data_IF_013745299252
#
_entry.id   IF_013745299252
#
_cell.length_a   1.000
_cell.length_b   1.000
_cell.length_c   1.000
_cell.angle_alpha   90.00
_cell.angle_beta   90.00
_cell.angle_gamma   90.00
#
_symmetry.space_group_name_H-M   'P 1'
#
loop_
_entity.id
_entity.type
_entity.pdbx_description
1 polymer ?
#
# COMPACT_ATOMS: atom_id res chain seq x y z
N UNK A 1 -5.77 9.22 -79.72
CA UNK A 1 -5.17 8.21 -80.22
C UNK A 1 -4.07 7.41 -80.02
N UNK A 2 -3.99 6.66 -79.14
CA UNK A 2 -3.06 5.58 -78.78
C UNK A 2 -2.12 5.78 -77.12
N UNK A 3 -2.22 5.54 -75.61
CA UNK A 3 -2.10 3.97 -75.21
C UNK A 3 -0.56 3.89 -75.70
N UNK A 4 -0.01 3.61 -74.32
CA UNK A 4 0.98 2.32 -73.98
C UNK A 4 2.14 3.53 -72.51
N UNK A 5 1.87 2.80 -71.33
CA UNK A 5 1.77 1.99 -70.61
C UNK A 5 2.24 1.84 -68.98
N UNK A 6 1.36 1.38 -68.20
CA UNK A 6 1.98 1.14 -66.99
C UNK A 6 2.30 0.12 -66.51
N UNK A 7 3.10 0.46 -66.16
CA UNK A 7 4.15 -0.80 -64.94
C UNK A 7 4.01 -0.34 -63.88
N UNK A 8 2.81 -1.26 -62.62
CA UNK A 8 2.48 -1.84 -61.56
C UNK A 8 3.61 -2.91 -60.66
N UNK A 9 4.60 -2.97 -60.42
CA UNK A 9 5.26 -3.87 -59.79
C UNK A 9 3.94 -4.54 -59.02
N UNK A 10 3.70 -5.75 -58.64
CA UNK A 10 2.60 -6.52 -58.30
C UNK A 10 3.21 -7.22 -57.44
N UNK A 11 3.86 -6.41 -56.14
CA UNK A 11 4.53 -7.77 -55.16
C UNK A 11 3.61 -8.66 -54.53
N UNK A 12 3.92 -9.83 -54.83
CA UNK A 12 2.32 -10.74 -53.99
C UNK A 12 3.57 -11.09 -53.24
N UNK A 13 3.07 -10.40 -52.00
CA UNK A 13 3.64 -11.58 -50.71
C UNK A 13 2.33 -12.41 -50.18
N UNK A 14 3.20 -13.90 -50.81
CA UNK A 14 3.05 -14.81 -50.45
C UNK A 14 2.54 -14.92 -48.50
N UNK A 15 1.08 -14.09 -48.35
CA UNK A 15 0.76 -14.39 -47.02
C UNK A 15 1.01 -16.09 -46.87
N UNK A 16 2.48 -16.53 -46.18
CA UNK A 16 2.05 -17.42 -45.14
C UNK A 16 1.11 -17.74 -44.01
N UNK A 17 -0.09 -18.13 -44.01
CA UNK A 17 -0.72 -17.99 -43.00
C UNK A 17 -0.03 -19.23 -42.44
N UNK A 18 1.04 -19.11 -41.55
CA UNK A 18 1.39 -19.53 -40.33
C UNK A 18 0.32 -19.27 -39.46
N UNK A 19 -0.42 -20.21 -38.92
CA UNK A 19 -1.58 -20.56 -38.08
C UNK A 19 -1.53 -19.76 -36.71
N UNK A 20 -1.62 -18.61 -36.70
CA UNK A 20 -1.82 -17.49 -35.68
C UNK A 20 -2.44 -18.43 -33.85
N UNK A 21 -1.95 -19.29 -33.70
CA UNK A 21 -2.40 -19.65 -32.27
C UNK A 21 -1.05 -18.95 -31.64
N UNK A 22 -1.45 -17.84 -30.81
CA UNK A 22 -0.28 -17.68 -30.19
C UNK A 22 -0.19 -18.38 -28.96
N UNK A 23 0.85 -19.17 -28.80
CA UNK A 23 0.85 -20.28 -27.70
C UNK A 23 1.79 -18.57 -26.76
N UNK A 24 0.86 -18.69 -25.62
CA UNK A 24 1.29 -17.77 -24.53
C UNK A 24 1.87 -19.26 -23.39
N UNK A 25 2.71 -18.45 -22.51
CA UNK A 25 3.09 -18.93 -21.24
C UNK A 25 1.98 -18.33 -19.95
N UNK A 26 1.26 -18.97 -19.56
CA UNK A 26 0.95 -18.79 -18.49
C UNK A 26 1.73 -19.28 -17.24
N UNK A 27 2.20 -17.95 -16.57
CA UNK A 27 3.38 -17.36 -15.52
C UNK A 27 2.34 -17.48 -14.26
N UNK A 28 3.33 -18.07 -13.15
CA UNK A 28 2.86 -17.82 -11.72
C UNK A 28 4.41 -17.18 -11.48
N UNK A 29 4.45 -15.64 -11.09
CA UNK A 29 5.33 -14.69 -10.24
C UNK A 29 4.91 -15.17 -9.37
N UNK A 30 5.86 -15.79 -8.12
CA UNK A 30 5.95 -15.37 -6.44
C UNK A 30 6.97 -14.14 -6.52
N UNK A 31 6.21 -12.77 -5.89
CA UNK A 31 7.01 -11.85 -5.25
C UNK A 31 7.87 -11.68 -4.15
N UNK A 32 7.79 -12.84 -3.79
CA UNK A 32 8.57 -13.16 -2.75
C UNK A 32 7.10 -12.88 -1.44
N UNK A 33 7.43 -13.81 -0.14
CA UNK A 33 6.70 -14.35 1.07
C UNK A 33 5.24 -14.21 0.45
N UNK A 34 4.82 -15.32 -0.85
CA UNK A 34 3.98 -16.06 -0.83
C UNK A 34 3.01 -15.18 -1.93
N UNK A 35 3.65 -14.13 -1.89
CA UNK A 35 2.34 -13.39 -3.05
C UNK A 35 2.40 -13.86 -4.08
N UNK A 36 1.83 -14.09 -4.65
CA UNK A 36 1.76 -14.95 -6.34
C UNK A 36 0.70 -14.27 -7.17
N UNK A 37 0.92 -13.87 -8.05
CA UNK A 37 1.03 -13.51 -9.43
C UNK A 37 0.92 -14.05 -10.55
N UNK A 38 -0.26 -14.43 -10.91
CA UNK A 38 -0.71 -15.10 -12.15
C UNK A 38 -0.51 -14.13 -13.73
N UNK A 39 0.18 -13.99 -14.27
CA UNK A 39 0.30 -13.15 -15.79
C UNK A 39 1.07 -14.04 -16.92
N UNK A 40 0.24 -13.37 -18.23
CA UNK A 40 0.96 -14.46 -19.73
C UNK A 40 1.99 -13.48 -20.12
N UNK A 41 2.99 -14.39 -20.59
CA UNK A 41 4.38 -14.38 -20.77
C UNK A 41 4.39 -14.73 -22.37
N UNK A 42 5.11 -14.11 -23.19
CA UNK A 42 5.68 -13.98 -24.33
C UNK A 42 6.87 -14.98 -24.47
N UNK A 43 7.67 -15.81 -24.70
CA UNK A 43 8.66 -16.57 -24.84
C UNK A 43 9.44 -16.78 -26.24
N UNK A 44 10.49 -15.56 -26.22
CA UNK A 44 11.10 -15.87 -27.71
C UNK A 44 12.60 -16.35 -27.48
N UNK A 45 13.21 -17.37 -28.31
CA UNK A 45 14.57 -17.98 -28.07
C UNK A 45 15.14 -17.65 -29.78
N UNK A 46 15.88 -16.74 -29.86
CA UNK A 46 16.26 -16.91 -30.99
C UNK A 46 18.54 -16.71 -31.00
N UNK A 47 18.95 -17.46 -31.35
CA UNK A 47 20.56 -17.96 -31.45
C UNK A 47 20.57 -17.51 -29.93
N UNK A 48 20.59 -18.25 -29.20
CA UNK A 48 20.21 -18.42 -27.84
C UNK A 48 20.44 -16.89 -26.76
N UNK A 49 19.81 -16.35 -27.87
CA UNK A 49 19.07 -14.69 -27.10
C UNK A 49 17.78 -15.04 -26.72
N UNK A 50 17.78 -14.71 -25.27
CA UNK A 50 16.40 -14.96 -24.30
C UNK A 50 15.68 -13.83 -24.46
N UNK A 51 14.48 -13.25 -25.17
CA UNK A 51 13.60 -12.73 -24.56
C UNK A 51 12.26 -12.95 -24.20
N UNK A 52 11.85 -12.98 -22.54
CA UNK A 52 10.47 -13.40 -22.03
C UNK A 52 9.89 -11.77 -22.05
N UNK A 53 8.70 -11.65 -22.27
CA UNK A 53 7.84 -10.20 -21.90
C UNK A 53 6.35 -10.30 -21.66
N UNK A 54 5.68 -9.20 -20.77
CA UNK A 54 4.37 -9.77 -20.08
C UNK A 54 3.49 -8.96 -21.67
N UNK A 55 2.69 -8.85 -21.83
CA UNK A 55 1.77 -8.48 -22.77
C UNK A 55 1.95 -6.99 -23.20
N UNK A 56 2.13 -6.79 -24.36
CA UNK A 56 2.32 -5.19 -24.77
C UNK A 56 0.73 -4.48 -24.67
N UNK A 57 1.21 -3.74 -24.39
CA UNK A 57 -0.09 -2.64 -24.30
C UNK A 57 -0.80 -2.85 -22.90
N UNK A 58 -0.48 -3.54 -22.01
CA UNK A 58 -1.08 -3.42 -20.57
C UNK A 58 -1.36 -2.17 -19.95
N UNK A 59 -0.98 -1.08 -20.04
CA UNK A 59 -1.24 0.20 -19.52
C UNK A 59 -2.40 0.47 -20.95
N UNK A 60 -2.47 0.07 -22.00
CA UNK A 60 -3.79 0.72 -22.86
C UNK A 60 -4.92 0.32 -22.35
N UNK A 61 -4.99 -1.21 -21.93
CA UNK A 61 -5.70 -1.91 -21.36
C UNK A 61 -6.16 -1.39 -19.94
N UNK A 62 -5.45 -0.67 -19.10
CA UNK A 62 -5.64 0.14 -17.43
C UNK A 62 -6.13 1.00 -18.37
N UNK A 63 -5.82 2.43 -19.05
CA UNK A 63 -5.78 3.62 -18.85
C UNK A 63 -6.10 3.55 -20.11
N UNK A 64 -6.48 3.39 -20.72
CA UNK A 64 -6.74 3.79 -21.88
C UNK A 64 -5.66 4.05 -23.41
N UNK A 65 -5.86 4.29 -24.38
CA UNK A 65 -4.94 4.84 -25.26
C UNK A 65 -4.37 6.19 -25.06
N UNK A 66 -5.39 7.42 -24.62
CA UNK A 66 -4.81 8.39 -24.73
C UNK A 66 -4.04 8.85 -23.53
N UNK A 67 -4.40 8.32 -22.30
CA UNK A 67 -3.21 8.73 -20.98
C UNK A 67 -2.28 7.45 -20.85
N UNK A 68 -2.22 6.38 -21.58
CA UNK A 68 -0.90 5.43 -21.58
C UNK A 68 -0.35 6.20 -22.74
N UNK A 69 -0.61 6.95 -23.96
CA UNK A 69 0.72 7.70 -24.76
C UNK A 69 1.11 8.83 -24.40
N UNK A 70 0.44 10.07 -23.33
CA UNK A 70 1.37 10.58 -22.34
C UNK A 70 2.28 10.27 -21.43
N UNK A 71 1.45 9.32 -20.42
CA UNK A 71 2.73 8.09 -19.41
C UNK A 71 3.51 8.14 -20.41
N UNK A 72 3.68 7.02 -21.31
CA UNK A 72 4.84 6.60 -22.00
C UNK A 72 6.18 7.96 -21.97
N UNK A 73 4.86 9.12 -22.91
CA UNK A 73 6.43 10.28 -23.16
C UNK A 73 7.16 10.84 -21.68
N UNK A 74 5.97 10.66 -20.77
CA UNK A 74 6.73 10.92 -19.38
C UNK A 74 7.30 10.33 -18.99
N UNK A 75 7.79 8.82 -19.21
CA UNK A 75 8.38 8.68 -19.29
C UNK A 75 7.72 7.24 -17.51
N UNK A 76 6.64 7.74 -17.19
CA UNK A 76 5.54 6.95 -16.28
C UNK A 76 5.48 5.87 -16.05
N UNK A 77 4.84 4.94 -17.86
CA UNK A 77 4.50 4.01 -17.89
C UNK A 77 6.02 3.53 -19.02
N UNK A 78 6.25 1.66 -18.78
CA UNK A 78 6.94 1.11 -19.48
C UNK A 78 6.89 1.20 -21.01
N UNK A 79 7.79 1.49 -21.89
CA UNK A 79 8.22 1.35 -23.43
C UNK A 79 6.62 0.05 -23.73
N UNK A 80 5.89 0.50 -24.85
CA UNK A 80 5.38 -0.33 -25.01
C UNK A 80 3.93 -1.00 -24.72
N UNK A 81 4.14 -0.20 -22.91
CA UNK A 81 3.08 -1.11 -21.76
C UNK A 81 3.83 -2.43 -21.52
N UNK A 82 4.75 -3.05 -21.37
CA UNK A 82 5.61 -4.44 -21.11
C UNK A 82 5.88 -4.11 -19.58
N UNK A 83 5.30 -4.93 -18.77
CA UNK A 83 5.41 -4.51 -17.35
C UNK A 83 6.33 -5.79 -16.58
N UNK A 84 6.73 -6.86 -17.23
CA UNK A 84 7.46 -7.92 -16.79
C UNK A 84 8.69 -7.74 -18.19
N UNK A 85 9.79 -7.95 -17.92
CA UNK A 85 10.57 -8.49 -19.14
C UNK A 85 11.79 -8.85 -18.42
N UNK A 86 12.48 -10.41 -19.09
CA UNK A 86 13.61 -10.97 -18.90
C UNK A 86 14.34 -11.33 -19.88
N UNK A 87 15.58 -10.54 -20.06
CA UNK A 87 16.46 -10.46 -21.23
C UNK A 87 17.41 -11.23 -20.87
N UNK A 88 18.07 -12.78 -21.28
CA UNK A 88 19.40 -13.43 -21.10
C UNK A 88 19.75 -14.03 -22.51
N UNK A 89 20.86 -14.82 -21.96
CA UNK A 89 21.10 -16.00 -22.75
C UNK A 89 20.79 -17.69 -22.38
N UNK A 90 20.56 -18.12 -23.31
CA UNK A 90 20.53 -19.38 -23.25
C UNK A 90 22.02 -20.29 -23.39
N UNK A 91 22.27 -21.35 -22.32
CA UNK A 91 23.44 -22.16 -22.63
C UNK A 91 22.86 -23.66 -22.13
N UNK A 92 22.53 -24.54 -23.50
CA UNK A 92 21.68 -25.94 -22.97
C UNK A 92 20.29 -25.29 -22.24
N UNK A 93 19.63 -26.03 -21.26
CA UNK A 93 18.36 -25.73 -20.63
C UNK A 93 18.21 -24.32 -19.92
N UNK A 94 19.26 -23.87 -19.60
CA UNK A 94 19.35 -22.88 -19.07
C UNK A 94 19.75 -21.47 -19.16
N UNK A 95 19.45 -20.62 -18.36
CA UNK A 95 19.08 -19.52 -18.94
C UNK A 95 19.57 -18.60 -17.85
N UNK A 96 20.37 -17.27 -18.00
CA UNK A 96 21.02 -16.38 -17.08
C UNK A 96 20.64 -14.68 -17.93
N UNK A 97 20.29 -14.53 -17.11
CA UNK A 97 19.68 -12.75 -17.52
C UNK A 97 19.03 -11.90 -16.83
N UNK A 98 18.60 -10.67 -17.09
CA UNK A 98 18.35 -9.33 -16.25
C UNK A 98 16.73 -9.47 -16.15
N UNK A 99 16.26 -9.17 -15.52
CA UNK A 99 14.71 -9.07 -15.21
C UNK A 99 14.61 -7.70 -14.96
N UNK A 100 12.71 -7.44 -15.18
CA UNK A 100 12.51 -6.47 -14.73
C UNK A 100 11.06 -6.53 -14.57
N UNK A 101 10.92 -6.78 -13.18
CA UNK A 101 9.49 -6.77 -12.72
C UNK A 101 8.60 -5.99 -11.56
N UNK A 102 7.64 -5.68 -11.92
CA UNK A 102 6.68 -4.77 -10.88
C UNK A 102 6.79 -4.58 -9.41
N UNK A 103 6.92 -3.91 -8.70
CA UNK A 103 7.31 -4.36 -7.02
C UNK A 103 8.68 -4.25 -6.91
N UNK A 104 9.76 -5.12 -7.52
CA UNK A 104 10.55 -6.00 -6.97
C UNK A 104 11.83 -4.74 -8.07
N UNK A 105 11.46 -4.42 -8.85
CA UNK A 105 12.46 -3.52 -9.51
C UNK A 105 13.79 -4.63 -10.42
N UNK A 106 14.80 -4.60 -11.17
CA UNK A 106 15.54 -4.46 -11.37
C UNK A 106 16.64 -5.68 -10.88
N UNK A 107 16.46 -6.97 -11.30
CA UNK A 107 16.83 -8.32 -10.69
C UNK A 107 17.83 -9.21 -11.84
N UNK A 108 18.61 -9.89 -11.10
CA UNK A 108 19.01 -11.05 -11.82
C UNK A 108 18.07 -11.99 -12.14
N UNK A 109 18.46 -12.57 -13.18
CA UNK A 109 17.09 -14.07 -13.42
C UNK A 109 18.07 -15.47 -13.80
N UNK A 110 17.89 -16.47 -13.24
CA UNK A 110 18.60 -17.54 -13.72
C UNK A 110 17.04 -17.98 -13.60
N UNK A 111 17.36 -19.36 -14.66
CA UNK A 111 16.08 -20.12 -14.67
C UNK A 111 16.15 -21.24 -16.17
N UNK A 112 15.07 -21.88 -16.15
CA UNK A 112 15.90 -23.12 -16.99
C UNK A 112 14.19 -23.27 -17.97
N UNK A 113 14.44 -23.57 -19.05
CA UNK A 113 13.60 -23.94 -20.14
C UNK A 113 13.85 -25.05 -20.84
N UNK A 114 12.33 -26.23 -20.50
CA UNK A 114 12.51 -27.43 -20.81
C UNK A 114 11.36 -28.00 -21.04
N UNK A 115 11.10 -28.71 -22.17
CA UNK A 115 9.78 -29.32 -22.38
C UNK A 115 8.30 -28.76 -22.00
N UNK A 116 8.34 -27.59 -23.00
CA UNK A 116 6.71 -26.25 -22.62
C UNK A 116 7.01 -25.58 -20.90
N UNK A 117 8.07 -25.99 -20.33
CA UNK A 117 8.31 -25.17 -19.19
C UNK A 117 9.07 -24.50 -19.17
N UNK A 118 8.95 -23.37 -18.59
CA UNK A 118 9.75 -22.42 -17.92
C UNK A 118 9.79 -21.84 -16.51
N UNK A 119 11.18 -22.36 -15.67
CA UNK A 119 11.36 -21.70 -14.26
C UNK A 119 11.98 -21.50 -13.74
N UNK A 120 12.42 -20.16 -12.97
CA UNK A 120 13.27 -19.27 -12.51
C UNK A 120 13.17 -18.83 -11.49
N UNK A 121 14.61 -18.22 -10.46
CA UNK A 121 14.87 -17.57 -9.60
C UNK A 121 15.01 -15.81 -9.96
N UNK A 122 14.46 -15.29 -9.41
CA UNK A 122 14.54 -13.33 -9.17
C UNK A 122 15.70 -13.17 -8.15
N UNK A 123 16.98 -12.82 -8.13
CA UNK A 123 17.97 -12.21 -7.27
C UNK A 123 17.99 -10.87 -7.13
N UNK A 124 18.65 -10.31 -6.16
CA UNK A 124 19.14 -9.56 -5.87
C UNK A 124 20.23 -9.55 -5.11
N UNK A 125 21.32 -8.56 -5.54
CA UNK A 125 22.71 -8.70 -5.54
C UNK A 125 23.54 -9.89 -5.58
N UNK A 126 23.36 -10.77 -6.86
CA UNK A 126 23.74 -11.78 -7.19
C UNK A 126 23.20 -13.21 -6.75
N UNK A 127 22.83 -12.90 -5.21
CA UNK A 127 22.87 -14.12 -4.18
C UNK A 127 21.34 -14.17 -3.61
N UNK A 128 20.60 -13.26 -3.37
CA UNK A 128 19.36 -13.56 -2.32
C UNK A 128 18.37 -13.70 -3.28
N UNK A 129 17.75 -14.29 -3.39
CA UNK A 129 16.70 -15.18 -4.15
C UNK A 129 15.22 -13.94 -3.23
N UNK A 130 14.81 -13.21 -3.32
CA UNK A 130 13.37 -12.79 -3.44
C UNK A 130 12.28 -12.55 -4.85
N UNK A 131 12.24 -13.87 -5.11
CA UNK A 131 11.42 -14.31 -6.06
C UNK A 131 11.31 -15.24 -6.62
N UNK A 132 10.34 -16.02 -7.68
CA UNK A 132 10.58 -17.16 -8.34
C UNK A 132 9.10 -17.12 -9.47
N UNK A 133 10.00 -17.61 -10.61
CA UNK A 133 8.97 -17.69 -12.28
C UNK A 133 8.38 -19.50 -12.11
N UNK A 134 7.40 -19.55 -12.71
CA UNK A 134 7.05 -21.00 -12.96
C UNK A 134 5.94 -20.61 -13.93
N UNK A 135 6.32 -21.23 -15.33
CA UNK A 135 5.19 -21.02 -16.66
C UNK A 135 5.14 -22.80 -17.23
N UNK A 136 4.08 -22.81 -17.82
CA UNK A 136 3.41 -23.49 -18.84
C UNK A 136 3.11 -22.83 -19.53
N UNK A 137 3.20 -23.57 -21.19
CA UNK A 137 2.15 -23.27 -22.34
C UNK A 137 1.28 -23.36 -21.89
N UNK A 138 0.05 -22.73 -22.72
CA UNK A 138 -1.41 -22.40 -22.62
C UNK A 138 -1.52 -22.16 -23.41
N UNK A 139 -3.06 -22.33 -24.03
CA UNK A 139 -4.05 -22.00 -24.71
C UNK A 139 -5.11 -20.63 -24.28
N UNK A 140 -5.03 -20.96 -22.56
CA UNK A 140 -5.69 -19.51 -22.01
C UNK A 140 -4.73 -18.32 -22.38
N UNK A 141 -5.65 -17.31 -23.16
CA UNK A 141 -4.81 -15.93 -22.84
C UNK A 141 -5.50 -15.00 -22.03
N UNK A 142 -5.79 -15.15 -21.05
CA UNK A 142 -6.09 -14.05 -19.83
C UNK A 142 -6.93 -14.85 -18.84
N UNK A 143 -7.10 -14.10 -18.15
CA UNK A 143 -8.36 -14.02 -16.55
C UNK A 143 -9.32 -13.24 -16.81
N UNK A 144 -10.05 -13.95 -16.70
CA UNK A 144 -11.76 -13.25 -16.28
C UNK A 144 -12.01 -12.68 -15.30
N UNK A 145 -12.26 -11.13 -14.95
CA UNK A 145 -12.57 -10.41 -14.17
C UNK A 145 -13.91 -9.91 -14.36
N UNK A 146 -14.69 -10.41 -15.25
CA UNK A 146 -15.96 -10.15 -15.29
C UNK A 146 -17.20 -9.84 -13.98
N UNK A 147 -16.98 -10.87 -13.17
CA UNK A 147 -18.03 -11.08 -11.99
C UNK A 147 -17.43 -9.88 -10.74
N UNK A 148 -15.95 -9.35 -10.96
CA UNK A 148 -15.71 -8.64 -9.84
C UNK A 148 -15.88 -7.25 -10.01
N UNK A 149 -16.64 -6.45 -10.91
CA UNK A 149 -17.01 -5.18 -10.72
C UNK A 149 -18.56 -5.16 -10.25
N UNK A 150 -19.44 -6.12 -10.43
CA UNK A 150 -21.09 -6.49 -9.39
C UNK A 150 -20.38 -6.77 -7.99
N UNK A 151 -19.40 -7.83 -7.97
CA UNK A 151 -19.61 -7.93 -6.26
C UNK A 151 -18.52 -6.82 -5.71
N UNK A 152 -17.56 -6.10 -6.37
CA UNK A 152 -17.14 -4.93 -5.40
C UNK A 152 -17.98 -3.76 -5.50
N UNK A 153 -18.59 -3.48 -6.31
CA UNK A 153 -19.80 -2.45 -6.26
C UNK A 153 -21.03 -2.76 -4.84
N UNK A 154 -21.67 -4.22 -4.79
CA UNK A 154 -22.18 -4.81 -3.79
C UNK A 154 -21.48 -5.01 -2.34
N UNK A 155 -20.62 -4.99 -2.27
CA UNK A 155 -19.35 -5.13 -0.98
C UNK A 155 -19.75 -3.56 -0.38
N UNK A 156 -18.74 -2.76 -1.21
CA UNK A 156 -19.07 -1.44 -0.90
C UNK A 156 -19.92 -0.48 -0.83
N UNK A 157 -21.00 -0.47 -1.42
CA UNK A 157 -22.40 -0.13 -1.18
C UNK A 157 -22.89 -0.50 0.27
N UNK A 158 -22.71 -1.85 0.78
CA UNK A 158 -23.07 -2.36 2.09
C UNK A 158 -22.42 -2.39 3.28
N UNK A 159 -20.61 -1.87 3.10
CA UNK A 159 -20.22 -1.34 4.25
C UNK A 159 -19.47 -0.42 3.82
N UNK A 160 -19.40 0.60 3.05
CA UNK A 160 -18.30 1.99 2.92
C UNK A 160 -18.62 2.54 3.91
N UNK A 161 -18.13 3.24 4.79
CA UNK A 161 -18.02 4.18 5.96
C UNK A 161 -18.89 5.38 6.15
N UNK A 162 -19.83 5.52 4.93
CA UNK A 162 -20.00 6.80 4.45
C UNK A 162 -21.02 6.44 3.03
N UNK A 163 -22.80 6.33 3.02
CA UNK A 163 -23.58 6.30 1.72
C UNK A 163 -22.99 7.21 0.96
N UNK A 164 -23.23 8.72 1.32
CA UNK A 164 -22.77 10.03 0.55
C UNK A 164 -21.74 9.54 -0.23
N UNK A 165 -20.48 9.35 0.17
CA UNK A 165 -19.13 9.00 -0.89
C UNK A 165 -19.52 8.40 -2.04
N UNK A 166 -20.58 7.62 -2.67
CA UNK A 166 -21.04 7.03 -3.23
C UNK A 166 -21.95 7.69 -4.63
N UNK A 167 -22.29 8.67 -3.90
CA UNK A 167 -23.29 10.43 -4.50
C UNK A 167 -21.76 11.12 -5.46
N UNK A 168 -20.67 11.04 -5.07
CA UNK A 168 -19.60 12.18 -5.42
C UNK A 168 -19.44 11.88 -6.90
N UNK A 169 -19.11 12.95 -7.42
CA UNK A 169 -18.68 12.72 -9.08
C UNK A 169 -17.23 11.63 -9.32
N UNK A 170 -16.16 11.45 -7.89
CA UNK A 170 -14.94 10.80 -8.12
C UNK A 170 -15.20 9.67 -7.95
N UNK A 171 -16.52 8.73 -7.35
CA UNK A 171 -17.06 7.64 -7.22
C UNK A 171 -17.46 7.11 -8.38
N UNK A 172 -18.66 7.74 -9.03
CA UNK A 172 -19.33 7.21 -10.34
C UNK A 172 -18.18 7.58 -11.68
N UNK A 173 -16.60 7.99 -11.71
CA UNK A 173 -15.76 7.93 -12.51
C UNK A 173 -14.91 6.73 -11.79
N UNK A 174 -14.75 6.95 -10.69
CA UNK A 174 -14.21 5.46 -10.35
C UNK A 174 -15.12 4.09 -11.02
N UNK A 175 -16.37 3.80 -10.57
CA UNK A 175 -17.15 2.77 -11.00
C UNK A 175 -17.25 2.51 -12.30
N UNK A 176 -16.75 3.67 -13.18
CA UNK A 176 -17.00 3.08 -14.72
C UNK A 176 -15.71 2.62 -15.03
N UNK A 177 -14.39 3.53 -14.76
CA UNK A 177 -13.35 3.04 -14.60
C UNK A 177 -12.99 1.62 -14.72
N UNK A 178 -13.69 1.42 -13.20
CA UNK A 178 -13.28 0.00 -12.62
C UNK A 178 -14.58 -1.24 -13.60
N UNK A 179 -15.70 -1.01 -14.54
CA UNK A 179 -16.04 -1.99 -15.24
C UNK A 179 -14.96 -2.19 -16.47
N UNK A 180 -15.01 -1.06 -16.48
CA UNK A 180 -14.08 -0.60 -18.12
C UNK A 180 -12.69 -2.04 -17.67
N UNK A 181 -11.81 -1.70 -16.20
CA UNK A 181 -11.01 -2.32 -16.26
C UNK A 181 -11.12 -4.17 -16.15
N UNK A 182 -12.27 -4.50 -15.22
CA UNK A 182 -12.78 -5.64 -15.56
C UNK A 182 -12.89 -6.38 -16.95
N UNK A 183 -13.25 -5.90 -17.60
CA UNK A 183 -13.97 -5.88 -19.31
C UNK A 183 -12.27 -6.26 -19.59
N UNK A 184 -11.02 -5.19 -19.61
CA UNK A 184 -10.18 -5.08 -20.51
C UNK A 184 -8.94 -5.55 -19.64
N UNK A 185 -8.50 -6.03 -18.69
CA UNK A 185 -7.39 -6.39 -18.12
C UNK A 185 -7.18 -7.79 -18.30
N UNK A 186 -6.08 -8.42 -18.44
CA UNK A 186 -5.77 -9.98 -18.80
C UNK A 186 -5.10 -10.43 -18.15
N UNK A 187 -4.06 -9.88 -17.18
CA UNK A 187 -3.76 -10.57 -16.01
C UNK A 187 -3.65 -10.09 -14.38
N UNK A 188 -3.05 -10.68 -13.28
CA UNK A 188 -3.61 -10.39 -11.83
C UNK A 188 -2.68 -8.80 -12.21
N UNK A 189 -1.14 -8.51 -12.90
CA UNK A 189 -0.42 -7.20 -12.61
C UNK A 189 -1.74 -6.52 -13.11
N UNK A 190 -2.18 -6.33 -14.43
CA UNK A 190 -3.14 -4.99 -14.71
C UNK A 190 -4.22 -5.05 -13.99
N UNK A 191 -4.88 -5.82 -13.52
CA UNK A 191 -6.00 -5.56 -12.78
C UNK A 191 -5.63 -5.20 -11.29
N UNK A 192 -4.11 -5.40 -10.84
CA UNK A 192 -3.88 -5.06 -9.27
C UNK A 192 -3.34 -3.80 -9.86
N UNK A 193 -2.75 -3.43 -10.51
CA UNK A 193 -2.25 -1.82 -10.63
C UNK A 193 -3.45 -0.77 -11.31
N UNK A 194 -3.92 -1.39 -11.80
CA UNK A 194 -5.29 -0.74 -12.37
C UNK A 194 -5.86 -0.28 -11.14
N UNK A 195 -6.81 -1.42 -10.72
CA UNK A 195 -7.41 -1.02 -9.14
C UNK A 195 -6.79 -0.08 -8.18
N UNK A 196 -5.58 -0.10 -7.98
CA UNK A 196 -5.20 0.53 -6.87
C UNK A 196 -4.70 1.80 -7.46
N UNK A 197 -4.56 2.24 -8.56
CA UNK A 197 -3.79 3.67 -8.99
C UNK A 197 -5.62 4.58 -9.35
N UNK A 198 -6.50 3.28 -9.49
CA UNK A 198 -8.18 4.22 -10.10
C UNK A 198 -8.61 4.52 -8.76
N UNK A 199 -8.20 3.66 -8.02
CA UNK A 199 -8.64 4.27 -5.94
C UNK A 199 -7.93 5.59 -5.39
N UNK A 200 -6.60 5.45 -6.41
CA UNK A 200 -6.08 6.91 -5.67
C UNK A 200 -6.98 8.68 -5.85
N UNK A 201 -7.79 8.33 -7.11
CA UNK A 201 -8.62 9.51 -7.41
C UNK A 201 -9.92 9.54 -6.27
N UNK A 202 -10.34 8.43 -5.72
CA UNK A 202 -11.53 8.89 -4.45
C UNK A 202 -11.09 9.41 -3.70
N UNK A 203 -12.33 10.42 -3.04
CA UNK A 203 -11.99 11.48 -2.52
C UNK A 203 -11.92 10.78 -0.49
N UNK A 204 -11.80 9.54 -0.33
CA UNK A 204 -11.35 9.13 0.80
C UNK A 204 -10.06 7.82 0.68
N UNK A 205 -9.84 7.29 1.81
CA UNK A 205 -8.42 6.72 1.83
C UNK A 205 -8.73 5.19 2.14
N UNK A 206 -8.29 4.09 1.92
CA UNK A 206 -8.53 2.87 2.52
C UNK A 206 -9.13 1.81 0.99
N UNK A 207 -9.09 2.56 0.37
CA UNK A 207 -10.13 1.51 -0.81
C UNK A 207 -9.20 0.51 -2.20
N UNK A 208 -8.09 -0.37 -1.47
CA UNK A 208 -7.13 -1.09 -2.74
C UNK A 208 -7.80 -2.23 -2.65
N UNK A 209 -7.12 -2.76 -3.65
CA UNK A 209 -6.94 -4.16 -3.80
C UNK A 209 -5.69 -5.23 -3.22
N UNK A 210 -5.57 -6.09 -2.68
CA UNK A 210 -4.51 -6.69 -2.24
C UNK A 210 -4.54 -8.41 -2.90
N UNK A 211 -4.16 -9.00 -2.87
CA UNK A 211 -3.72 -10.70 -3.06
C UNK A 211 -3.73 -11.43 -1.79
N UNK A 212 -4.57 -12.15 -1.20
CA UNK A 212 -4.09 -13.30 -0.30
C UNK A 212 -2.99 -13.88 -0.59
N UNK A 213 -2.25 -13.45 0.87
CA UNK A 213 -0.77 -14.65 0.49
C UNK A 213 -1.24 -16.29 0.72
N UNK A 214 -0.51 -17.25 -0.07
CA UNK A 214 -0.98 -18.71 -0.13
C UNK A 214 0.00 -19.00 1.50
N UNK A 215 -0.52 -19.78 1.81
CA UNK A 215 0.31 -19.97 3.47
C UNK A 215 0.57 -21.43 2.22
N UNK A 216 2.55 -21.20 2.56
CA UNK A 216 2.69 -22.10 2.20
C UNK A 216 3.18 -23.02 3.73
N UNK A 217 2.77 -24.33 3.88
CA UNK A 217 3.06 -24.92 5.23
C UNK A 217 4.48 -25.38 5.62
N UNK A 218 5.44 -24.68 5.16
CA UNK A 218 6.74 -23.79 5.60
C UNK A 218 5.93 -23.01 6.71
N UNK A 219 6.89 -23.40 8.26
CA UNK A 219 6.91 -22.35 9.20
C UNK A 219 8.34 -21.46 9.17
N UNK A 220 7.85 -20.44 8.38
CA UNK A 220 8.92 -19.45 8.38
C UNK A 220 9.23 -18.83 9.69
N UNK A 221 10.37 -19.16 10.55
CA UNK A 221 10.80 -18.17 11.49
C UNK A 221 10.44 -16.73 10.68
N UNK A 222 9.82 -16.37 11.14
CA UNK A 222 9.35 -14.89 11.37
C UNK A 222 10.53 -14.28 11.69
N UNK A 223 11.10 -13.37 11.04
CA UNK A 223 12.44 -12.82 11.06
C UNK A 223 11.74 -11.70 11.76
N UNK A 224 11.25 -11.54 12.98
CA UNK A 224 10.83 -10.55 13.76
C UNK A 224 12.05 -8.96 13.33
N UNK A 225 11.10 -8.29 12.18
CA UNK A 225 12.24 -7.08 12.13
C UNK A 225 11.89 -6.04 13.09
N UNK A 226 12.78 -5.48 13.64
CA UNK A 226 13.03 -4.65 14.53
C UNK A 226 12.33 -3.16 14.30
N UNK A 227 11.16 -3.43 14.77
CA UNK A 227 10.23 -2.35 14.56
C UNK A 227 10.93 -0.77 15.53
N UNK A 228 11.30 -0.86 16.45
CA UNK A 228 11.79 0.34 17.61
C UNK A 228 13.17 0.35 17.19
N UNK A 229 13.79 1.65 16.89
CA UNK A 229 15.11 1.98 17.00
C UNK A 229 15.11 3.19 18.70
N UNK A 230 15.95 2.63 19.36
CA UNK A 230 16.22 4.17 20.50
C UNK A 230 17.55 3.93 20.81
N UNK A 231 18.11 5.33 20.80
CA UNK A 231 19.34 5.85 20.79
C UNK A 231 19.55 7.34 21.11
N UNK A 232 20.64 6.99 22.43
CA UNK A 232 20.87 8.41 23.58
C UNK A 232 21.72 9.20 22.11
N UNK A 233 20.75 10.28 21.95
CA UNK A 233 22.16 11.63 20.84
C UNK A 233 23.37 11.78 22.36
N UNK A 234 22.55 12.60 23.39
CA UNK A 234 23.05 13.21 24.60
C UNK A 234 22.97 12.76 25.95
N UNK A 235 23.76 13.00 27.11
CA UNK A 235 23.07 13.14 27.99
C UNK A 235 21.40 13.55 28.78
N UNK A 236 20.86 14.47 28.16
CA UNK A 236 19.96 15.18 28.22
C UNK A 236 18.51 14.71 26.85
N UNK A 237 19.15 14.21 25.62
CA UNK A 237 18.32 13.94 24.73
C UNK A 237 18.10 12.49 24.20
N UNK A 238 17.00 12.08 24.15
CA UNK A 238 16.63 10.65 23.94
C UNK A 238 15.60 10.55 22.52
N UNK A 239 16.53 9.92 21.71
CA UNK A 239 15.59 9.18 20.55
C UNK A 239 15.32 8.47 20.18
N UNK A 240 14.00 7.96 19.86
CA UNK A 240 12.86 6.66 19.83
C UNK A 240 11.94 6.66 17.85
N UNK A 241 12.72 5.84 17.42
CA UNK A 241 11.86 5.62 16.31
C UNK A 241 11.21 4.37 16.22
N UNK A 242 10.05 4.69 15.84
CA UNK A 242 8.80 3.55 15.32
C UNK A 242 8.73 3.35 14.31
N UNK A 243 9.01 2.47 13.61
CA UNK A 243 8.64 2.19 11.87
C UNK A 243 7.64 1.99 11.96
N UNK A 244 6.59 1.19 12.54
CA UNK A 244 5.04 0.47 12.45
C UNK A 244 4.84 0.81 13.71
N UNK A 245 3.32 0.72 14.19
CA UNK A 245 2.53 0.15 14.90
C UNK A 245 2.09 -1.27 15.13
N UNK A 246 2.14 -1.63 14.04
CA UNK A 246 1.87 -3.16 14.07
C UNK A 246 2.47 -4.37 14.76
N UNK A 247 3.63 -4.47 14.85
CA UNK A 247 4.59 -5.58 15.87
C UNK A 247 5.29 -4.51 16.89
N UNK A 248 5.29 -3.47 17.11
CA UNK A 248 6.49 -2.42 17.91
C UNK A 248 5.72 -2.44 19.73
N UNK A 249 4.44 -3.58 20.00
CA UNK A 249 3.83 -2.77 20.79
C UNK A 249 5.05 -3.43 22.44
N UNK A 250 5.61 -4.73 22.21
CA UNK A 250 6.57 -5.46 23.11
C UNK A 250 7.51 -4.88 23.12
N UNK A 251 8.37 -3.90 22.06
CA UNK A 251 9.76 -3.39 22.18
C UNK A 251 8.95 -1.71 22.70
N UNK A 252 7.86 -1.51 22.85
CA UNK A 252 7.63 -0.17 23.23
C UNK A 252 7.50 -0.29 24.70
N UNK A 253 7.11 -1.38 25.11
CA UNK A 253 6.73 -1.73 26.64
C UNK A 253 8.42 -1.83 27.26
N UNK A 254 9.55 -2.05 27.00
CA UNK A 254 10.62 -2.31 26.97
C UNK A 254 11.00 -0.96 27.42
N UNK A 255 11.20 -0.61 26.11
CA UNK A 255 12.44 0.73 25.71
C UNK A 255 11.59 2.08 26.63
N UNK A 256 10.24 2.04 26.60
CA UNK A 256 10.25 3.26 27.58
C UNK A 256 10.45 3.78 28.86
N UNK A 257 10.38 2.23 29.53
CA UNK A 257 10.54 2.26 31.09
C UNK A 257 12.25 2.97 31.21
N UNK A 258 12.65 2.75 30.48
CA UNK A 258 14.00 3.12 30.48
C UNK A 258 14.57 4.77 29.90
N UNK A 259 14.16 4.78 29.30
CA UNK A 259 14.20 6.81 28.62
C UNK A 259 13.18 7.08 30.00
N UNK A 260 12.14 6.76 30.48
CA UNK A 260 11.40 7.53 31.87
C UNK A 260 12.17 6.95 33.16
N UNK A 261 13.12 5.91 33.16
CA UNK A 261 14.08 6.19 34.20
C UNK A 261 15.24 6.72 34.21
N UNK A 262 15.75 7.16 32.99
CA UNK A 262 16.56 7.85 32.94
C UNK A 262 16.34 9.82 33.53
N UNK A 263 16.68 9.94 34.49
CA UNK A 263 16.25 11.47 34.89
C UNK A 263 16.78 13.01 34.48
N UNK A 264 17.90 12.31 33.52
CA UNK A 264 18.79 13.20 32.72
C UNK A 264 18.14 13.34 31.53
N UNK A 265 17.15 12.99 31.01
CA UNK A 265 16.47 13.13 29.68
C UNK A 265 15.65 14.78 30.00
N UNK A 266 16.24 15.65 29.28
CA UNK A 266 14.68 16.97 29.37
C UNK A 266 14.43 16.90 27.57
N UNK A 267 14.84 16.19 26.82
CA UNK A 267 14.04 16.26 25.61
C UNK A 267 14.13 14.61 25.35
N UNK A 268 12.89 14.28 24.63
CA UNK A 268 12.48 12.93 23.96
C UNK A 268 12.15 13.60 22.30
N UNK A 269 12.62 13.09 21.46
CA UNK A 269 12.41 12.66 19.97
C UNK A 269 12.30 11.61 19.78
N UNK A 270 10.65 11.45 19.02
CA UNK A 270 10.09 10.53 18.43
C UNK A 270 9.70 10.85 17.18
N UNK A 271 10.45 9.69 16.42
CA UNK A 271 10.56 9.61 14.94
C UNK A 271 9.32 8.96 14.43
N UNK A 272 8.43 9.63 13.79
CA UNK A 272 7.36 8.76 13.51
C UNK A 272 7.14 9.01 11.43
N UNK A 273 8.53 9.31 10.94
CA UNK A 273 8.45 9.73 9.64
C UNK A 273 8.54 8.13 8.76
N UNK A 274 7.85 8.33 8.17
CA UNK A 274 7.60 6.62 7.32
C UNK A 274 7.00 5.60 8.30
N UNK A 275 6.22 5.98 9.30
CA UNK A 275 5.56 4.67 9.65
C UNK A 275 3.64 5.10 9.37
N UNK A 276 3.64 3.94 8.49
CA UNK A 276 2.24 4.14 7.93
C UNK A 276 1.13 3.55 8.85
N UNK A 277 1.43 3.93 10.18
CA UNK A 277 0.58 3.26 11.48
C UNK A 277 0.65 1.78 11.38
N UNK A 278 -1.12 0.93 12.30
CA UNK A 278 -0.53 -0.09 12.67
C UNK A 278 -1.91 -0.47 13.82
N UNK A 279 -1.38 -1.25 14.78
CA UNK A 279 -2.24 -2.11 15.41
C UNK A 279 -2.05 -1.01 16.38
N UNK A 280 -4.17 -0.38 17.08
CA UNK A 280 -4.34 -0.05 18.70
C UNK A 280 -3.59 -0.53 19.71
N UNK A 281 -2.98 -1.47 19.97
CA UNK A 281 -2.19 -2.45 20.60
C UNK A 281 -1.18 -1.51 21.37
N UNK A 282 -0.18 -0.99 20.09
CA UNK A 282 1.15 -0.57 20.41
C UNK A 282 1.11 0.93 20.54
N UNK A 283 -0.12 0.97 19.81
CA UNK A 283 -0.75 2.93 20.07
C UNK A 283 -1.21 3.30 21.25
N UNK A 284 -1.85 2.45 22.09
CA UNK A 284 -2.16 2.51 23.32
C UNK A 284 -0.97 2.15 23.93
N UNK A 285 0.28 1.58 23.88
CA UNK A 285 1.21 1.52 24.82
C UNK A 285 1.66 2.93 24.43
N UNK A 286 2.24 3.11 23.71
CA UNK A 286 3.17 3.92 23.49
C UNK A 286 2.30 5.41 24.16
N UNK A 287 0.80 5.44 23.59
CA UNK A 287 0.18 6.30 24.63
C UNK A 287 0.20 6.38 26.26
N UNK A 288 0.33 5.33 26.70
CA UNK A 288 0.50 4.81 28.56
C UNK A 288 1.49 5.94 28.57
N UNK A 289 3.26 5.85 28.30
CA UNK A 289 3.67 6.63 28.59
C UNK A 289 4.21 8.23 28.58
N UNK A 290 3.03 8.84 27.34
CA UNK A 290 3.39 10.25 27.00
C UNK A 290 1.88 10.66 27.22
N UNK A 291 0.88 9.95 27.60
CA UNK A 291 -0.22 11.17 28.22
C UNK A 291 -0.51 11.12 29.51
N UNK A 292 -0.71 12.37 30.48
CA UNK A 292 -0.84 12.16 31.81
C UNK A 292 -2.28 11.87 32.46
N UNK A 293 -2.76 12.17 31.47
CA UNK A 293 -4.58 12.19 32.28
C UNK A 293 -5.49 11.68 31.00
N UNK A 294 -6.84 11.10 31.48
CA UNK A 294 -7.70 10.31 30.61
C UNK A 294 -7.93 11.71 29.36
N UNK A 295 -7.37 10.95 28.66
CA UNK A 295 -7.34 12.17 26.91
C UNK A 295 -8.21 11.49 26.17
N UNK A 296 -9.34 11.93 25.96
CA UNK A 296 -10.29 12.10 24.77
C UNK A 296 -9.48 12.00 23.46
N UNK A 297 -9.51 10.78 22.55
CA UNK A 297 -8.91 11.42 21.51
C UNK A 297 -10.06 12.01 20.13
N UNK A 298 -11.20 11.05 20.42
CA UNK A 298 -11.85 11.37 18.91
C UNK A 298 -12.85 10.22 18.99
N UNK A 299 -13.60 10.08 17.71
CA UNK A 299 -14.87 9.31 17.15
C UNK A 299 -14.63 8.71 16.08
N UNK A 300 -15.09 7.29 16.31
CA UNK A 300 -15.23 6.61 15.29
C UNK A 300 -16.85 6.77 14.10
N UNK A 301 -16.85 6.82 13.32
CA UNK A 301 -18.43 6.80 12.89
C UNK A 301 -18.89 5.84 11.71
N UNK A 302 -19.59 5.39 11.59
CA UNK A 302 -20.02 4.16 10.92
C UNK A 302 -21.35 4.64 9.89
N UNK A 303 -21.68 3.67 8.50
CA UNK A 303 -22.57 4.05 8.00
C UNK A 303 -23.99 3.99 8.61
N UNK A 304 -23.88 3.39 9.17
CA UNK A 304 -25.12 2.89 10.32
C UNK A 304 -25.57 4.73 10.68
N UNK A 305 -24.92 5.40 11.30
CA UNK A 305 -25.37 6.67 11.33
C UNK A 305 -26.03 7.76 10.22
N UNK A 306 -27.05 8.12 10.50
CA UNK A 306 -28.21 8.75 9.20
C UNK A 306 -27.48 9.96 8.96
N UNK A 307 -26.93 10.70 9.92
CA UNK A 307 -25.90 11.89 9.30
C UNK A 307 -24.35 11.35 8.76
N UNK A 308 -23.84 12.64 7.60
CA UNK A 308 -22.78 12.57 7.44
C UNK A 308 -22.14 13.86 8.20
N UNK A 309 -20.90 13.79 8.53
CA UNK A 309 -20.27 14.94 9.08
C UNK A 309 -19.84 15.34 10.22
N UNK A 310 -19.70 16.07 10.95
CA UNK A 310 -19.08 16.30 12.88
C UNK A 310 -20.58 16.77 13.42
N UNK A 311 -20.97 16.32 14.03
CA UNK A 311 -22.23 16.95 15.02
C UNK A 311 -21.92 16.51 16.12
N UNK A 312 -21.39 17.57 17.07
CA UNK A 312 -20.60 17.29 18.57
C UNK A 312 -22.36 16.80 19.39
N UNK A 313 -22.98 17.02 19.62
CA UNK A 313 -23.98 16.58 20.51
C UNK A 313 -24.51 14.61 20.17
N UNK A 314 -24.29 14.64 18.60
CA UNK A 314 -24.17 13.43 18.04
C UNK A 314 -23.24 12.75 18.55
N UNK A 315 -22.11 13.34 18.11
CA UNK A 315 -21.18 12.42 18.99
C UNK A 315 -20.55 11.91 20.13
N UNK A 316 -20.93 13.45 20.93
CA UNK A 316 -20.62 13.26 22.70
C UNK A 316 -21.97 12.11 23.26
N UNK A 317 -23.19 12.03 22.42
CA UNK A 317 -23.90 11.01 22.67
C UNK A 317 -23.86 9.54 22.32
N UNK A 318 -22.44 8.99 21.62
CA UNK A 318 -21.75 7.98 21.43
C UNK A 318 -20.96 7.16 22.14
N UNK A 319 -21.30 5.74 22.65
CA UNK A 319 -20.67 5.05 23.94
C UNK A 319 -18.98 4.48 23.31
N UNK A 320 -18.86 5.47 24.76
CA UNK A 320 -16.98 5.24 24.44
C UNK A 320 -16.96 3.22 24.53
N UNK A 321 -15.53 3.29 23.60
CA UNK A 321 -15.53 1.75 23.07
C UNK A 321 -14.26 1.50 24.36
N UNK A 322 -14.65 0.37 24.66
CA UNK A 322 -13.78 -0.96 25.55
C UNK A 322 -12.74 -1.47 24.70
N UNK A 323 -12.76 -1.57 23.70
CA UNK A 323 -11.77 -2.24 22.42
C UNK A 323 -9.92 -2.02 22.89
N UNK A 324 -9.47 -2.73 23.17
CA UNK A 324 -7.96 -2.69 23.16
C UNK A 324 -7.29 -3.03 21.82
N UNK A 325 -8.09 -3.94 21.28
CA UNK A 325 -6.98 -4.26 19.92
C UNK A 325 -7.86 -3.97 19.05
N UNK A 326 -7.11 -3.54 17.55
CA UNK A 326 -7.46 -3.83 16.63
C UNK A 326 -8.58 -4.43 15.72
N UNK A 327 -8.55 -5.94 16.13
CA UNK A 327 -9.66 -6.79 16.09
C UNK A 327 -10.97 -6.47 16.76
N UNK A 328 -11.55 -6.04 17.94
CA UNK A 328 -12.39 -5.77 18.83
C UNK A 328 -12.68 -4.40 17.91
N UNK A 329 -11.97 -3.51 18.13
CA UNK A 329 -12.47 -2.04 17.27
C UNK A 329 -13.33 -2.49 16.30
N UNK A 330 -12.85 -3.01 15.07
CA UNK A 330 -13.21 -3.36 13.56
C UNK A 330 -14.74 -4.50 13.86
N UNK A 331 -14.53 -5.17 15.15
CA UNK A 331 -15.65 -6.33 15.23
C UNK A 331 -16.78 -5.12 15.90
N UNK A 332 -16.20 -4.04 16.59
CA UNK A 332 -17.50 -3.59 17.18
C UNK A 332 -18.10 -2.28 16.13
N UNK A 333 -17.55 -1.70 15.63
CA UNK A 333 -17.71 -0.69 14.21
C UNK A 333 -18.66 -1.29 13.06
N UNK A 334 -18.50 -2.83 13.30
CA UNK A 334 -19.19 -3.75 12.08
C UNK A 334 -20.65 -3.29 12.80
N UNK A 335 -21.25 -3.39 13.94
CA UNK A 335 -22.65 -3.35 14.55
C UNK A 335 -23.12 -2.16 15.31
N UNK A 336 -22.32 -1.18 15.46
CA UNK A 336 -22.63 -0.07 15.80
C UNK A 336 -22.28 1.50 14.87
N UNK A 337 -23.37 2.38 15.36
CA UNK A 337 -23.46 3.70 14.82
C UNK A 337 -21.95 4.48 14.72
N UNK A 338 -21.23 4.31 15.69
CA UNK A 338 -19.88 4.56 16.41
C UNK A 338 -19.39 4.76 17.45
N UNK A 339 -18.62 5.41 18.27
CA UNK A 339 -17.88 5.17 19.34
C UNK A 339 -16.82 6.30 19.53
N UNK A 340 -17.08 6.40 20.83
CA UNK A 340 -16.41 7.66 21.42
C UNK A 340 -14.85 7.04 21.94
N UNK A 341 -13.67 7.07 21.47
CA UNK A 341 -12.75 6.55 21.26
C UNK A 341 -11.75 7.40 22.68
N UNK A 342 -11.29 7.28 24.06
CA UNK A 342 -10.86 8.00 24.68
C UNK A 342 -9.37 6.55 25.47
N UNK A 343 -8.67 7.69 25.57
CA UNK A 343 -7.18 7.09 26.50
C UNK A 343 -7.40 7.05 28.22
N UNK A 344 -7.28 5.75 28.71
CA UNK A 344 -7.49 5.97 30.23
C UNK A 344 -6.40 6.42 30.53
N UNK A 345 -6.23 7.18 31.70
CA UNK A 345 -4.85 7.56 32.65
C UNK A 345 -4.64 6.09 33.19
N UNK A 346 -3.29 5.93 32.73
CA UNK A 346 -2.69 5.23 33.04
C UNK A 346 -1.52 5.76 34.11
N UNK A 347 -1.35 4.34 35.32
CA UNK A 347 -0.73 4.87 36.56
C UNK A 347 0.63 4.21 36.29
N UNK A 348 1.00 4.53 34.85
CA UNK A 348 2.65 3.94 35.07
C UNK A 348 3.21 5.72 34.88
N UNK A 349 4.89 5.67 35.28
CA UNK A 349 5.31 6.79 35.01
C UNK A 349 5.51 7.42 33.04
N UNK A 350 5.51 8.86 33.45
CA UNK A 350 5.51 9.04 32.20
C UNK A 350 6.95 9.75 31.66
N UNK A 351 6.86 10.33 30.33
CA UNK A 351 7.82 11.48 29.99
C UNK A 351 7.76 12.34 30.33
N UNK A 352 8.50 13.44 31.21
CA UNK A 352 7.72 14.61 31.64
C UNK A 352 8.71 16.04 30.99
N UNK A 353 9.74 15.50 29.96
CA UNK A 353 10.29 16.60 29.42
C UNK A 353 9.85 16.85 28.39
N UNK A 354 10.28 17.32 27.08
CA UNK A 354 10.06 18.14 26.05
C UNK A 354 9.33 17.34 24.91
N UNK A 355 8.86 17.10 24.31
CA UNK A 355 8.57 16.19 23.32
C UNK A 355 8.38 16.64 21.73
N UNK A 356 9.02 16.00 21.24
CA UNK A 356 9.05 16.39 19.28
C UNK A 356 8.73 15.00 18.64
N UNK A 357 7.80 15.31 18.03
CA UNK A 357 7.66 14.52 16.89
C UNK A 357 8.01 14.65 15.48
N UNK A 358 8.59 13.95 14.68
CA UNK A 358 9.12 13.97 13.70
C UNK A 358 8.38 13.06 12.59
N UNK A 359 7.59 13.66 11.57
CA UNK A 359 6.71 13.64 10.82
C UNK A 359 6.91 13.63 9.08
N UNK A 360 6.34 12.98 8.79
CA UNK A 360 6.49 13.17 7.07
C UNK A 360 4.92 12.80 6.45
N UNK A 361 5.09 12.83 4.99
CA UNK A 361 4.00 12.62 4.07
C UNK A 361 3.72 11.05 4.09
N UNK A 362 4.63 10.16 4.33
CA UNK A 362 4.37 8.59 5.05
C UNK A 362 4.00 7.82 6.50
N UNK A 363 3.80 9.12 7.20
CA UNK A 363 3.07 8.82 8.44
C UNK A 363 1.51 9.03 8.51
N UNK A 364 1.23 7.89 8.54
CA UNK A 364 -0.39 7.51 8.52
C UNK A 364 -1.43 7.02 9.37
N UNK A 365 -2.60 7.23 9.29
CA UNK A 365 -3.47 5.85 10.33
C UNK A 365 -3.36 6.10 11.68
N UNK A 366 -3.34 5.02 12.28
CA UNK A 366 -3.54 4.66 13.72
C UNK A 366 -2.39 6.27 14.58
N UNK A 367 -1.18 6.77 14.27
CA UNK A 367 0.25 7.64 13.80
C UNK A 367 -0.55 9.01 14.12
N UNK A 368 -1.79 9.26 12.90
CA UNK A 368 -2.54 10.55 13.23
C UNK A 368 -2.90 10.68 14.16
N UNK A 369 -3.88 10.56 14.70
CA UNK A 369 -5.01 10.80 16.45
C UNK A 369 -4.15 11.19 16.98
N UNK A 370 -2.77 10.03 17.22
CA UNK A 370 -1.96 10.33 18.76
C UNK A 370 -1.02 11.66 18.66
N UNK A 371 -0.73 11.46 16.89
CA UNK A 371 -0.06 13.27 16.65
C UNK A 371 -0.83 14.40 17.02
N UNK A 372 -1.72 14.23 16.57
CA UNK A 372 -3.03 15.51 16.55
C UNK A 372 -2.86 15.68 18.32
N UNK A 373 -3.71 14.69 19.06
CA UNK A 373 -3.29 14.85 20.78
C UNK A 373 -2.35 15.26 21.20
N UNK A 374 -1.14 14.48 20.92
CA UNK A 374 0.59 15.11 21.70
C UNK A 374 0.37 16.41 20.92
N UNK A 375 0.46 16.94 20.01
CA UNK A 375 0.34 18.48 19.33
C UNK A 375 -0.15 19.18 20.37
N UNK A 376 -1.82 19.13 20.68
CA UNK A 376 -2.65 19.52 21.19
C UNK A 376 -2.13 19.96 22.58
N UNK A 377 -1.38 18.95 23.58
CA UNK A 377 -1.08 18.73 24.79
C UNK A 377 0.38 19.27 24.81
N UNK A 378 0.83 20.00 24.00
CA UNK A 378 2.19 20.79 24.21
C UNK A 378 3.74 20.19 23.78
N UNK A 379 3.32 18.78 22.91
CA UNK A 379 4.40 18.06 22.16
C UNK A 379 5.10 19.02 20.92
N UNK A 380 5.81 19.26 20.37
CA UNK A 380 6.52 20.26 18.92
C UNK A 380 6.25 19.22 18.07
N UNK A 381 5.32 19.29 16.53
CA UNK A 381 5.74 18.19 15.47
C UNK A 381 6.92 18.96 14.63
N UNK A 382 7.42 18.59 14.08
CA UNK A 382 8.25 18.77 13.08
C UNK A 382 8.33 17.64 11.89
N UNK A 383 8.72 18.52 10.73
CA UNK A 383 8.86 17.74 9.76
C UNK A 383 7.62 18.27 8.71
N UNK A 384 7.30 17.14 7.65
CA UNK A 384 6.18 17.36 6.66
C UNK A 384 4.79 16.85 7.23
N UNK A 385 3.39 17.40 6.18
CA UNK A 385 2.05 17.15 6.85
C UNK A 385 2.15 15.33 6.63
N UNK A 386 1.21 14.83 7.22
CA UNK A 386 0.78 13.42 7.41
C UNK A 386 0.41 13.36 6.39
N UNK A 387 0.04 11.76 6.07
CA UNK A 387 -0.53 11.33 4.80
C UNK A 387 -2.20 11.75 4.38
N UNK A 388 -2.71 11.67 5.71
CA UNK A 388 -4.33 12.10 5.69
C UNK A 388 -4.98 10.59 5.53
N UNK A 389 -4.36 9.75 6.35
CA UNK A 389 -5.50 8.53 5.86
C UNK A 389 -5.84 7.65 6.76
N UNK A 390 -7.12 7.92 7.40
CA UNK A 390 -6.99 7.75 8.65
C UNK A 390 -8.60 7.34 8.77
N UNK A 391 -9.15 6.67 7.79
CA UNK A 391 -10.05 5.33 7.65
C UNK A 391 -9.77 4.39 8.41
N UNK A 392 -11.17 3.96 8.99
CA UNK A 392 -10.73 2.36 9.92
C UNK A 392 -11.30 1.21 8.49
N UNK A 393 -10.34 0.62 8.30
CA UNK A 393 -10.70 -0.04 7.41
C UNK A 393 -10.46 -2.01 7.70
N UNK A 394 -11.54 -3.01 6.93
CA UNK A 394 -11.57 -4.08 6.72
C UNK A 394 -11.05 -4.75 5.55
N UNK A 395 -11.35 -6.28 5.45
CA UNK A 395 -10.54 -6.92 4.37
C UNK A 395 -11.87 -7.69 4.10
N UNK A 396 -12.45 -7.82 2.62
CA UNK A 396 -13.57 -8.17 2.24
C UNK A 396 -13.38 -9.23 1.16
N UNK A 397 -13.93 -10.21 0.55
CA UNK A 397 -13.14 -11.18 -0.32
C UNK A 397 -14.07 -11.24 -1.26
N UNK A 398 -13.30 -10.78 -2.46
CA UNK A 398 -13.58 -10.38 -4.33
C UNK A 398 -14.11 -12.15 -4.45
N UNK A 399 -12.61 -13.01 -4.75
CA UNK A 399 -12.94 -14.20 -4.82
C UNK A 399 -11.16 -14.49 -4.93
N UNK A 400 -11.36 -15.68 -3.81
CA UNK A 400 -10.30 -16.60 -3.43
C UNK A 400 -8.94 -15.90 -3.13
N UNK A 401 -8.20 -15.65 -3.89
CA UNK A 401 -7.02 -14.80 -4.23
C UNK A 401 -6.74 -13.10 -4.46
N UNK A 402 -8.15 -12.86 -3.84
CA UNK A 402 -8.61 -11.01 -4.19
C UNK A 402 -9.09 -10.96 -2.56
N UNK A 403 -8.79 -9.57 -2.09
CA UNK A 403 -9.26 -8.84 -1.07
C UNK A 403 -9.26 -7.98 -1.12
N UNK A 404 -10.78 -6.68 -0.96
CA UNK A 404 -10.90 -5.85 -1.02
C UNK A 404 -10.28 -5.14 0.24
N UNK A 405 -9.61 -4.19 0.80
CA UNK A 405 -9.39 -2.94 1.87
C UNK A 405 -10.92 -2.25 1.43
N UNK A 406 -11.22 -1.84 2.47
CA UNK A 406 -12.21 -1.42 2.42
C UNK A 406 -12.73 -0.59 4.03
N UNK A 407 -12.61 1.19 3.64
CA UNK A 407 -12.85 1.64 5.19
C UNK A 407 -14.47 1.35 5.50
N UNK A 408 -14.87 1.09 6.48
CA UNK A 408 -16.14 0.78 7.38
C UNK A 408 -16.26 1.75 8.55
N UNK A 409 -15.52 2.65 8.68
CA UNK A 409 -15.82 3.70 10.25
C UNK A 409 -14.69 5.25 9.55
N UNK A 410 -15.34 6.14 9.53
CA UNK A 410 -14.38 7.60 9.43
C UNK A 410 -14.01 8.04 10.87
N UNK A 411 -13.25 8.35 11.03
CA UNK A 411 -12.33 9.34 12.12
C UNK A 411 -12.66 10.78 12.43
N UNK A 412 -13.30 11.97 13.55
CA UNK A 412 -12.93 12.91 13.59
C UNK A 412 -12.18 12.56 15.14
N UNK A 413 -11.34 13.78 15.21
CA UNK A 413 -10.53 14.41 16.88
C UNK A 413 -11.51 14.90 17.59
N UNK A 414 -11.67 14.98 19.03
CA UNK A 414 -12.28 15.23 20.11
C UNK A 414 -13.05 16.72 19.61
N UNK A 415 -12.48 17.49 18.61
CA UNK A 415 -12.67 18.30 18.04
C UNK A 415 -13.19 18.92 16.82
N UNK A 416 -13.78 17.80 16.84
CA UNK A 416 -14.29 17.58 15.48
C UNK A 416 -13.87 17.97 13.63
N UNK A 417 -12.15 18.02 13.96
CA UNK A 417 -11.49 17.86 12.59
C UNK A 417 -10.99 16.50 11.77
N UNK A 418 -11.73 16.15 11.38
CA UNK A 418 -11.38 14.89 9.97
C UNK A 418 -10.12 14.44 9.70
N UNK A 419 -9.63 13.74 9.77
CA UNK A 419 -8.27 13.42 9.11
C UNK A 419 -8.09 13.14 8.17
N UNK A 420 -8.64 11.75 7.76
CA UNK A 420 -9.11 11.49 6.55
C UNK A 420 -8.55 12.52 5.27
N UNK A 421 -7.72 12.61 3.87
CA UNK A 421 -7.63 13.19 2.88
C UNK A 421 -6.74 14.36 3.71
N UNK A 422 -7.24 14.62 4.29
CA UNK A 422 -6.17 16.37 5.18
C UNK A 422 -5.01 16.51 5.76
N UNK A 423 -4.65 15.14 6.86
CA UNK A 423 -3.59 14.56 7.65
C UNK A 423 -3.49 16.01 8.65
N UNK A 424 -2.37 15.76 9.54
CA UNK A 424 -1.92 16.31 10.35
C UNK A 424 -0.87 17.28 10.18
N UNK A 425 -0.91 18.86 10.11
CA UNK A 425 0.33 19.64 9.83
C UNK A 425 1.19 19.59 10.97
N UNK A 426 2.81 19.60 10.73
CA UNK A 426 3.52 19.78 11.69
C UNK A 426 3.51 21.83 12.65
N UNK A 427 4.08 21.66 13.47
CA UNK A 427 4.01 23.36 14.03
C UNK A 427 5.41 23.55 13.14
N UNK A 428 6.39 23.02 12.99
CA UNK A 428 7.50 23.53 11.95
C UNK A 428 8.10 22.77 10.69
N UNK A 429 7.34 23.41 9.45
CA UNK A 429 7.37 22.51 8.40
C UNK A 429 9.04 22.80 8.01
N UNK A 430 9.15 21.66 7.41
CA UNK A 430 10.52 21.14 7.15
C UNK A 430 10.74 19.74 5.94
N UNK A 431 11.56 20.06 5.36
CA UNK A 431 11.93 18.87 4.65
C UNK A 431 11.97 17.16 5.30
N UNK A 432 11.45 16.43 5.44
CA UNK A 432 11.44 14.83 6.40
C UNK A 432 13.17 14.80 6.28
N UNK A 433 14.37 15.02 5.94
CA UNK A 433 15.35 14.29 5.85
C UNK A 433 16.28 15.16 6.71
N UNK A 434 15.46 16.82 7.13
CA UNK A 434 16.20 17.70 7.73
C UNK A 434 15.50 17.67 8.85
N UNK A 435 14.29 17.40 9.11
CA UNK A 435 13.92 17.25 10.17
C UNK A 435 14.24 17.16 12.12
N UNK A 436 15.38 15.84 12.09
CA UNK A 436 15.85 15.66 13.11
C UNK A 436 16.91 16.71 13.41
N UNK A 437 17.64 17.10 12.19
CA UNK A 437 18.61 18.60 12.52
C UNK A 437 18.19 20.02 12.95
N UNK A 438 16.61 19.97 13.00
CA UNK A 438 15.97 21.01 13.16
C UNK A 438 15.58 20.87 14.47
N UNK A 439 15.43 19.68 15.11
CA UNK A 439 14.71 19.78 16.19
C UNK A 439 16.26 19.80 17.37
N UNK A 440 17.66 19.45 16.58
CA UNK A 440 18.41 19.11 17.79
C UNK A 440 19.02 20.97 17.52
N UNK A 441 18.76 21.66 16.38
CA UNK A 441 18.70 23.21 16.52
C UNK A 441 18.23 23.89 17.47
N UNK A 442 16.63 23.75 17.91
CA UNK A 442 15.65 23.67 18.56
C UNK A 442 16.52 23.71 20.62
N UNK A 443 16.66 22.43 20.39
CA UNK A 443 17.19 21.65 21.80
C UNK A 443 18.90 22.89 22.52
N UNK A 444 19.26 23.10 21.06
CA UNK A 444 20.43 23.55 21.99
C UNK A 444 20.45 25.10 21.83
N UNK A 445 19.61 25.63 21.18
CA UNK A 445 18.83 26.72 21.48
C UNK A 445 18.39 27.40 22.48
N UNK A 446 18.05 26.45 23.39
CA UNK A 446 17.43 26.47 24.65
C UNK A 446 18.30 26.60 26.06
#
# INVERSE_FOLDING_TARGET
MKIIFNILFLVIFTNSMAQKDSHRWKSEIDLGNGFIVTTFLNVSIENEQVTITSLKNADVRIFGRFKSTIARIMGKTPKKGIFVTINGIQSGDSIIGKAKVPTLGNLDFKGVVKENKLSGNFLKNGDMIIGTLNSENTTKNHIDYNSFYPKIIEITKNNIYSREVLLTKEWHNFQKQLERLCNTAQDDIEFFLGFNLLSQGLPFSHFNIIFQKETSDYNELEIKEVSIIFEEINTTTAYLKIKNFSSSKEELAVIFPKIIGNKNYKNLIVDLKDNPGGGLEAALEFAKHTLNNTTEIGYFVTNKLQNSGFNADVFESLPETQSKTTADLIGELKSVKGVKFTIPKSDQSIFTGNLYVLTNSKTASTSEPIIYVLKNKGATVVGEKTAGAMLSATLFEIDGKYKLILPIADFFTYDGFRLDRIGVMPDIETKSKDALEEVLKMIDNK
#
